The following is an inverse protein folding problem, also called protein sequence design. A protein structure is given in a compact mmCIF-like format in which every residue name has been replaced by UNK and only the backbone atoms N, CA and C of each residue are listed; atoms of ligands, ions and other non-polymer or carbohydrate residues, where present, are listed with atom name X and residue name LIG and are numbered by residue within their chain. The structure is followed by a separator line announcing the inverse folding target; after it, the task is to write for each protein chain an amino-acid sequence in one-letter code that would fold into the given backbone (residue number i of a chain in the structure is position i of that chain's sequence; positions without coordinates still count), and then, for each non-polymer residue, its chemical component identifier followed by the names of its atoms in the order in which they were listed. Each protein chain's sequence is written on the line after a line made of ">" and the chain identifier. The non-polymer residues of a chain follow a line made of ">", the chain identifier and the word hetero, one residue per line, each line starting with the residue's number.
data_IF_579964182298
#
_entry.id   IF_579964182298
#
_cell.length_a   1.000
_cell.length_b   1.000
_cell.length_c   1.000
_cell.angle_alpha   90.00
_cell.angle_beta   90.00
_cell.angle_gamma   90.00
#
_symmetry.space_group_name_H-M   'P 1'
#
loop_
_entity.id
_entity.type
_entity.pdbx_description
1 polymer ?
#
# COMPACT_ATOMS: atom_id res chain seq x y z
N UNK A 1 29.97 8.68 -9.54
CA UNK A 1 30.12 8.21 -8.01
C UNK A 1 29.19 6.76 -7.72
N UNK A 2 29.33 5.78 -7.68
CA UNK A 2 27.91 4.74 -7.47
C UNK A 2 27.25 4.97 -6.47
N UNK A 3 26.13 4.99 -6.81
CA UNK A 3 25.06 5.46 -6.22
C UNK A 3 24.47 3.62 -5.92
N UNK A 4 25.73 2.85 -5.10
CA UNK A 4 25.03 1.61 -4.19
C UNK A 4 25.84 1.41 -3.48
N UNK A 5 25.80 0.67 -2.16
CA UNK A 5 26.57 0.47 -0.86
C UNK A 5 27.38 -0.38 -1.24
N UNK A 6 28.20 -0.70 -0.32
CA UNK A 6 28.82 -1.99 -0.31
C UNK A 6 28.82 -3.44 -0.09
N UNK A 7 27.31 -3.65 0.08
CA UNK A 7 26.47 -4.81 0.00
C UNK A 7 25.58 -4.53 -1.11
N UNK A 8 25.20 -3.80 -2.04
CA UNK A 8 24.89 -3.75 -3.49
C UNK A 8 23.89 -3.47 -3.59
N UNK A 9 23.25 -2.32 -2.41
CA UNK A 9 22.40 -1.58 -2.59
C UNK A 9 21.66 -0.61 -2.85
N UNK A 10 21.24 0.43 -3.52
CA UNK A 10 21.02 1.63 -3.62
C UNK A 10 21.33 2.98 -2.57
N UNK A 11 22.33 3.81 -2.72
CA UNK A 11 22.21 4.75 -1.47
C UNK A 11 21.06 5.66 -1.50
N UNK A 12 20.58 5.92 -2.69
CA UNK A 12 19.53 7.56 -2.80
C UNK A 12 18.52 6.94 -3.71
N UNK A 13 17.34 7.00 -3.65
CA UNK A 13 16.33 6.96 -4.61
C UNK A 13 16.43 8.82 -5.22
N UNK A 14 16.88 8.95 -6.17
CA UNK A 14 17.58 10.09 -6.50
C UNK A 14 16.07 11.64 -6.64
N UNK A 15 15.17 11.17 -7.18
CA UNK A 15 14.13 12.47 -6.84
C UNK A 15 13.54 12.16 -5.71
N UNK A 16 13.57 11.69 -4.63
CA UNK A 16 12.46 11.69 -3.34
C UNK A 16 13.62 11.66 -2.23
N UNK A 17 14.88 11.53 -2.55
CA UNK A 17 15.70 11.17 -1.45
C UNK A 17 15.99 10.35 -0.28
N UNK A 18 15.13 9.35 -0.72
CA UNK A 18 14.45 8.39 -0.13
C UNK A 18 16.02 7.01 0.18
N UNK A 19 16.06 6.50 1.06
CA UNK A 19 16.79 5.06 1.29
C UNK A 19 16.35 3.69 1.15
N UNK A 20 16.64 2.37 1.16
CA UNK A 20 16.24 1.33 1.46
C UNK A 20 15.53 1.32 2.53
N UNK A 21 16.03 1.78 4.05
CA UNK A 21 15.41 2.34 5.16
C UNK A 21 13.64 2.74 4.83
N UNK A 22 13.62 3.76 4.05
CA UNK A 22 12.65 4.39 3.64
C UNK A 22 11.51 3.42 2.99
N UNK A 23 12.18 2.52 2.07
CA UNK A 23 11.47 1.44 1.76
C UNK A 23 10.62 0.71 2.12
N UNK A 24 11.57 -0.09 3.11
CA UNK A 24 11.48 -0.83 4.19
C UNK A 24 10.16 -0.20 4.94
N UNK A 25 10.44 0.45 5.50
CA UNK A 25 9.18 1.28 6.17
C UNK A 25 8.17 1.30 5.66
N UNK A 26 7.97 1.85 4.35
CA UNK A 26 6.93 2.36 3.32
C UNK A 26 6.09 0.84 3.19
N UNK A 27 7.15 -0.64 2.99
CA UNK A 27 6.47 -1.63 2.71
C UNK A 27 5.70 -2.42 4.02
N UNK A 28 6.19 -1.83 5.50
CA UNK A 28 5.56 -2.21 6.65
C UNK A 28 4.37 -1.84 6.44
N UNK A 29 4.28 -0.54 6.17
CA UNK A 29 3.04 0.65 6.68
C UNK A 29 2.03 0.14 5.65
N UNK A 30 2.74 -0.48 5.03
CA UNK A 30 1.24 -1.10 3.60
C UNK A 30 0.95 -1.97 4.04
N UNK A 31 1.84 -2.79 4.74
CA UNK A 31 0.99 -4.22 5.05
C UNK A 31 0.59 -4.43 6.50
N UNK A 32 0.94 -3.46 7.25
CA UNK A 32 0.05 -2.78 8.72
C UNK A 32 -1.61 -2.56 7.71
N UNK A 33 -1.41 -1.35 7.14
CA UNK A 33 -2.44 -0.86 6.75
C UNK A 33 -3.24 -2.02 5.85
N UNK A 34 -2.83 -3.01 5.30
CA UNK A 34 -4.01 -3.86 4.29
C UNK A 34 -4.27 -5.29 5.67
N UNK A 35 -3.73 -5.46 6.35
CA UNK A 35 -4.27 -6.11 7.50
C UNK A 35 -5.33 -5.67 8.45
N UNK A 36 -5.34 -4.50 8.52
CA UNK A 36 -6.27 -3.73 9.28
C UNK A 36 -7.47 -3.47 8.32
N UNK A 37 -7.10 -3.31 7.62
CA UNK A 37 -8.51 -2.98 6.08
C UNK A 37 -9.16 -4.70 6.23
N UNK A 38 -8.42 -5.60 6.03
CA UNK A 38 -9.20 -6.87 6.08
C UNK A 38 -9.86 -7.39 7.65
N UNK A 39 -8.79 -6.82 8.83
CA UNK A 39 -9.90 -6.51 9.73
C UNK A 39 -11.14 -6.47 9.80
N UNK A 40 -11.20 -5.00 9.30
CA UNK A 40 -12.32 -4.24 8.73
C UNK A 40 -13.39 -5.02 7.98
N UNK A 41 -13.25 -5.62 6.73
CA UNK A 41 -13.32 -6.41 5.92
C UNK A 41 -14.48 -7.72 6.32
N UNK A 42 -13.38 -8.44 7.35
CA UNK A 42 -13.93 -9.49 8.27
C UNK A 42 -15.36 -9.47 9.43
N UNK A 43 -14.53 -8.06 9.80
CA UNK A 43 -15.76 -7.83 10.93
C UNK A 43 -17.10 -7.32 10.21
N UNK A 44 -17.06 -6.42 9.02
CA UNK A 44 -18.30 -5.34 8.63
C UNK A 44 -18.61 -6.12 7.46
N UNK A 45 -18.02 -6.84 6.14
CA UNK A 45 -17.91 -7.03 4.89
C UNK A 45 -17.18 -6.03 4.35
N UNK A 46 -16.89 -6.27 2.88
CA UNK A 46 -16.67 -5.82 1.55
C UNK A 46 -17.24 -4.13 1.64
N UNK A 47 -16.25 -3.73 1.29
CA UNK A 47 -16.38 -2.02 0.85
C UNK A 47 -17.98 -2.06 0.27
N UNK A 48 -18.13 -2.38 -0.92
CA UNK A 48 -19.06 -2.43 -1.30
C UNK A 48 -20.26 -2.45 -1.21
N UNK A 49 -20.05 -3.78 -0.06
CA UNK A 49 -21.43 -4.30 0.38
C UNK A 49 -21.97 -3.08 1.57
N UNK A 50 -21.12 -1.97 2.07
CA UNK A 50 -20.97 -1.56 3.12
C UNK A 50 -21.65 -0.01 2.68
N UNK A 51 -21.10 0.35 1.21
CA UNK A 51 -21.58 1.15 0.55
C UNK A 51 -23.44 1.01 -0.01
N UNK A 52 -23.43 -0.46 -0.58
CA UNK A 52 -24.94 -0.69 -0.67
C UNK A 52 -25.92 -0.10 0.36
N UNK A 53 -25.21 -0.43 1.71
CA UNK A 53 -26.19 -0.36 3.12
C UNK A 53 -26.29 0.88 3.29
N UNK A 54 -25.34 1.69 2.97
CA UNK A 54 -25.19 3.25 3.70
C UNK A 54 -26.12 4.27 2.56
N UNK A 55 -25.80 3.67 1.67
CA UNK A 55 -27.03 4.13 0.50
C UNK A 55 -28.62 3.54 0.54
N UNK A 56 -29.06 2.74 1.24
CA UNK A 56 -30.05 2.49 1.90
C UNK A 56 -30.54 2.77 3.00
N UNK A 57 -29.78 3.09 4.19
CA UNK A 57 -29.60 3.40 5.51
C UNK A 57 -28.53 3.73 6.06
N UNK A 58 -27.84 5.07 5.40
CA UNK A 58 -26.42 5.52 6.16
C UNK A 58 -26.62 5.52 7.95
N UNK A 59 -27.65 6.28 8.70
CA UNK A 59 -27.69 6.16 10.19
C UNK A 59 -27.61 4.77 10.88
N UNK A 60 -27.93 3.84 10.14
CA UNK A 60 -28.08 2.69 10.62
C UNK A 60 -27.12 2.14 11.39
N UNK A 61 -27.61 2.00 12.93
CA UNK A 61 -26.19 1.65 13.97
C UNK A 61 -25.76 0.05 13.92
N UNK A 62 -24.83 -0.09 13.09
CA UNK A 62 -24.28 -2.16 12.75
C UNK A 62 -23.33 -2.36 13.83
N UNK A 63 -22.48 -1.06 14.49
CA UNK A 63 -21.49 -1.55 15.78
C UNK A 63 -22.08 -1.34 16.78
N UNK A 64 -22.82 -1.73 17.73
CA UNK A 64 -23.56 -1.45 18.72
C UNK A 64 -22.54 -1.16 20.15
N UNK A 65 -21.54 -1.99 19.80
CA UNK A 65 -20.99 -1.44 21.09
C UNK A 65 -19.77 -0.55 20.99
N UNK A 66 -19.43 -0.04 19.72
CA UNK A 66 -18.75 1.32 19.31
C UNK A 66 -19.87 2.96 18.80
N UNK A 67 -20.96 2.31 18.70
CA UNK A 67 -21.70 3.59 18.49
C UNK A 67 -21.58 3.59 17.00
N UNK A 68 -21.11 2.65 16.05
CA UNK A 68 -21.36 3.35 14.71
C UNK A 68 -22.29 2.77 13.61
N UNK A 69 -22.61 3.76 12.36
CA UNK A 69 -23.16 4.41 12.00
C UNK A 69 -23.03 3.26 10.32
N UNK A 70 -23.65 3.24 9.85
CA UNK A 70 -23.17 2.40 8.66
C UNK A 70 -22.54 3.31 7.56
N UNK A 71 -22.86 4.45 8.10
CA UNK A 71 -21.68 5.59 7.32
C UNK A 71 -20.56 5.56 8.31
N UNK A 72 -20.36 5.69 9.13
CA UNK A 72 -18.89 5.60 9.95
C UNK A 72 -18.32 4.79 9.63
N UNK A 73 -19.01 3.48 9.47
CA UNK A 73 -17.97 2.62 9.17
C UNK A 73 -17.63 2.61 7.49
N UNK A 74 -18.50 2.82 6.46
CA UNK A 74 -17.81 3.24 5.01
C UNK A 74 -17.17 3.73 5.10
N UNK A 75 -17.00 5.63 5.41
CA UNK A 75 -15.72 5.97 5.65
C UNK A 75 -14.42 5.92 6.51
N UNK A 76 -14.54 5.18 7.33
CA UNK A 76 -13.02 4.07 8.07
C UNK A 76 -13.00 3.27 7.02
N UNK A 77 -13.38 2.45 6.62
CA UNK A 77 -12.93 1.45 5.56
C UNK A 77 -12.34 1.91 4.26
N UNK A 78 -13.20 3.28 3.90
CA UNK A 78 -12.52 4.41 2.50
C UNK A 78 -11.43 4.80 3.48
N UNK A 79 -11.01 5.65 4.44
CA UNK A 79 -9.80 6.11 4.21
C UNK A 79 -8.90 5.25 4.30
N UNK A 80 -9.28 3.82 4.97
CA UNK A 80 -8.30 2.55 4.89
C UNK A 80 -7.86 2.39 3.71
N UNK A 81 -8.75 2.05 2.91
CA UNK A 81 -8.06 1.73 1.46
C UNK A 81 -7.46 3.01 0.62
N UNK A 82 -8.06 4.00 0.82
CA UNK A 82 -7.39 5.26 0.12
C UNK A 82 -5.74 4.95 0.81
N UNK A 83 -5.91 5.12 2.12
CA UNK A 83 -4.12 4.86 2.78
C UNK A 83 -3.75 4.05 2.29
N UNK A 84 -3.83 2.42 2.14
CA UNK A 84 -3.06 1.55 1.48
C UNK A 84 -2.85 1.89 -0.01
N UNK A 85 -4.00 2.12 -1.05
CA UNK A 85 -3.71 2.76 -2.42
C UNK A 85 -2.58 3.96 -2.40
N UNK A 86 -2.52 4.79 -1.24
CA UNK A 86 -1.35 5.86 -1.63
C UNK A 86 -0.24 5.19 -1.01
N UNK A 87 -0.09 3.88 -0.24
CA UNK A 87 0.90 3.46 -0.09
C UNK A 87 1.69 2.26 -1.14
N UNK A 88 0.94 1.71 -1.77
CA UNK A 88 1.10 1.36 -3.32
C UNK A 88 1.10 2.37 -4.38
N UNK A 89 0.88 3.27 -4.39
CA UNK A 89 1.90 4.32 -5.03
C UNK A 89 2.82 4.65 -4.84
N UNK A 90 2.85 5.19 -3.72
CA UNK A 90 4.19 5.49 -3.04
C UNK A 90 5.63 4.43 -3.07
N UNK A 91 5.42 3.02 -3.45
CA UNK A 91 6.11 1.78 -3.62
C UNK A 91 5.98 1.89 -5.09
N UNK A 92 4.91 2.13 -5.94
CA UNK A 92 5.61 2.01 -7.56
C UNK A 92 6.29 3.26 -8.00
N UNK A 93 6.13 4.59 -7.75
CA UNK A 93 7.12 5.49 -7.80
C UNK A 93 8.77 5.27 -7.05
N UNK A 94 8.89 4.16 -6.06
CA UNK A 94 10.24 4.13 -5.36
C UNK A 94 10.89 2.88 -6.44
N UNK A 95 9.95 2.10 -6.39
CA UNK A 95 10.47 0.70 -7.65
C UNK A 95 10.74 1.48 -8.94
N UNK A 96 9.62 2.56 -9.45
CA UNK A 96 9.74 2.14 -10.97
C UNK A 96 11.73 3.49 -10.73
N UNK A 97 11.89 4.00 -9.83
CA UNK A 97 12.54 5.00 -9.78
C UNK A 97 14.38 3.97 -9.31
N UNK A 98 14.05 3.39 -8.14
CA UNK A 98 14.90 3.15 -7.80
C UNK A 98 15.15 1.25 -8.50
N UNK A 99 14.81 0.72 -8.96
CA UNK A 99 14.65 -0.70 -9.51
C UNK A 99 15.63 -0.50 -10.85
N UNK A 100 14.79 0.97 -11.93
CA UNK A 100 16.03 0.77 -13.19
C UNK A 100 17.29 1.21 -12.93
N UNK A 101 17.50 1.75 -11.78
CA UNK A 101 19.01 1.89 -11.70
C UNK A 101 19.52 0.59 -11.32
N UNK A 102 18.92 -0.33 -10.52
CA UNK A 102 19.53 -1.19 -9.84
C UNK A 102 20.02 -2.15 -11.06
N UNK A 103 18.88 -2.45 -12.10
CA UNK A 103 18.72 -3.22 -12.37
C UNK A 103 19.93 -3.09 -13.91
N UNK A 104 19.84 -2.11 -14.36
CA UNK A 104 20.66 -1.16 -15.22
C UNK A 104 22.47 -1.56 -14.73
N UNK A 105 22.41 -1.47 -13.61
CA UNK A 105 23.51 -2.10 -13.04
C UNK A 105 24.07 -3.57 -13.26
N UNK A 106 22.86 -4.48 -13.29
CA UNK A 106 23.01 -5.89 -13.56
C UNK A 106 23.07 -6.18 -14.96
N UNK A 107 22.69 -5.24 -15.77
CA UNK A 107 22.25 -6.00 -16.95
C UNK A 107 20.98 -6.26 -17.31
N UNK A 108 20.06 -6.07 -16.44
CA UNK A 108 18.65 -6.62 -16.84
C UNK A 108 18.07 -5.57 -17.17
N UNK A 109 17.15 -5.24 -18.55
CA UNK A 109 16.62 -4.16 -19.51
C UNK A 109 14.92 -4.35 -18.52
N UNK A 110 14.55 -2.42 -18.56
CA UNK A 110 13.37 -2.64 -18.09
C UNK A 110 11.76 -3.76 -18.69
N UNK A 111 12.33 -3.65 -19.97
CA UNK A 111 11.13 -4.42 -20.62
C UNK A 111 10.25 -5.62 -19.99
N UNK A 112 11.00 -5.91 -18.63
CA UNK A 112 10.56 -7.54 -18.21
C UNK A 112 9.35 -7.24 -17.09
N UNK A 113 8.92 -5.40 -16.74
CA UNK A 113 8.24 -5.46 -15.98
C UNK A 113 6.70 -5.25 -15.88
N UNK A 114 5.92 -6.54 -16.87
CA UNK A 114 4.73 -6.90 -16.45
C UNK A 114 4.57 -7.38 -15.24
N UNK A 115 5.45 -7.56 -14.11
CA UNK A 115 5.02 -8.48 -12.92
C UNK A 115 4.48 -7.17 -11.74
N UNK A 116 3.71 -7.67 -11.26
CA UNK A 116 3.14 -6.57 -9.73
C UNK A 116 4.07 -7.17 -9.19
N UNK A 117 4.98 -6.75 -8.52
CA UNK A 117 6.54 -7.01 -7.78
C UNK A 117 5.58 -6.27 -6.02
N UNK A 118 5.05 -5.67 -6.12
CA UNK A 118 4.40 -4.87 -4.94
C UNK A 118 3.39 -6.02 -4.09
N UNK A 119 2.93 -6.83 -5.24
CA UNK A 119 1.60 -8.14 -4.82
C UNK A 119 2.75 -9.26 -3.97
N UNK A 120 4.20 -9.05 -4.95
CA UNK A 120 5.05 -10.44 -4.28
C UNK A 120 5.91 -10.24 -3.28
N UNK A 121 5.73 -8.59 -2.92
CA UNK A 121 6.60 -8.19 -1.47
C UNK A 121 5.48 -8.21 -0.23
N UNK A 122 4.07 -7.95 -0.23
CA UNK A 122 2.90 -7.95 0.73
C UNK A 122 2.25 -9.83 0.57
N UNK A 123 2.90 -10.41 -0.52
CA UNK A 123 2.74 -11.92 0.33
C UNK A 123 4.07 -12.54 0.86
N UNK A 124 4.98 -11.82 0.79
CA UNK A 124 6.34 -12.32 1.30
C UNK A 124 6.26 -11.88 2.24
#
# INVERSE_FOLDING_TARGET
>A
MENITADGKIKTIRCVKATHEDFAKLVNLGKEAKKELEILVEKWGNIEHIKEMAQKDACHVIDQKENKTVLDIYIEMTKKAEQLYAYHNAYHVLMEEGVDELLMTIGISPDGYGYDFYELCLNN
#
